data_IF_874265467007
#
_entry.id   IF_874265467007
#
_cell.length_a   1.000
_cell.length_b   1.000
_cell.length_c   1.000
_cell.angle_alpha   90.00
_cell.angle_beta   90.00
_cell.angle_gamma   90.00
#
_symmetry.space_group_name_H-M   'P 1'
#
loop_
_entity.id
_entity.type
_entity.pdbx_description
1 polymer ?
#
# COMPACT_ATOMS: atom_id res chain seq x y z
N UNK A 1 6.20 -9.21 -0.75
CA UNK A 1 5.66 -7.68 -0.13
C UNK A 1 7.42 -7.30 0.29
N UNK A 2 7.72 -5.51 -0.18
CA UNK A 2 9.12 -5.58 0.00
C UNK A 2 8.30 -3.90 1.16
N UNK A 3 7.10 -3.66 1.04
CA UNK A 3 6.99 -2.08 2.12
C UNK A 3 5.71 -3.18 2.99
N UNK A 4 5.40 -2.56 4.02
CA UNK A 4 4.20 -2.39 4.67
C UNK A 4 4.41 -1.39 5.72
N UNK A 5 3.12 -0.74 5.76
CA UNK A 5 2.90 0.67 6.14
C UNK A 5 1.80 1.43 6.62
N UNK A 6 1.19 2.06 7.43
CA UNK A 6 0.04 2.58 7.82
C UNK A 6 -0.04 3.83 7.07
N UNK A 7 -0.93 4.26 5.96
CA UNK A 7 -0.75 5.58 5.23
C UNK A 7 -2.33 5.71 5.50
N UNK A 8 -2.53 7.01 4.98
CA UNK A 8 -3.77 7.51 4.88
C UNK A 8 -3.24 8.38 3.28
N UNK A 9 -5.20 8.18 2.54
CA UNK A 9 -4.82 8.24 1.36
C UNK A 9 -5.09 9.95 1.12
N UNK A 10 -4.47 10.53 0.57
CA UNK A 10 -4.68 12.09 0.42
C UNK A 10 -5.53 12.26 -1.12
N UNK A 11 -5.15 11.79 -1.85
CA UNK A 11 -5.52 11.77 -3.32
C UNK A 11 -5.63 10.46 -4.18
N UNK A 12 -7.08 10.56 -5.17
CA UNK A 12 -7.17 9.62 -6.09
C UNK A 12 -7.23 10.00 -7.69
N UNK A 13 -6.24 9.32 -8.32
CA UNK A 13 -6.07 9.66 -9.92
C UNK A 13 -6.10 8.19 -10.49
N UNK A 14 -6.28 8.15 -12.09
CA UNK A 14 -6.55 7.51 -12.88
C UNK A 14 -5.57 7.50 -13.96
N UNK A 15 -4.70 6.48 -14.13
CA UNK A 15 -3.38 6.71 -15.03
C UNK A 15 -4.31 5.46 -16.39
N UNK A 16 -4.85 5.90 -17.28
CA UNK A 16 -5.46 5.37 -18.77
C UNK A 16 -3.98 5.48 -19.96
N UNK A 17 -2.99 5.39 -19.52
CA UNK A 17 -1.70 5.34 -20.59
C UNK A 17 -1.60 4.03 -20.76
N UNK A 18 -1.98 3.20 -19.78
CA UNK A 18 -1.64 1.34 -20.85
C UNK A 18 -3.12 0.85 -21.09
N UNK A 19 -2.89 -0.42 -21.34
CA UNK A 19 -4.17 -0.91 -22.18
C UNK A 19 -5.02 -1.48 -20.85
N UNK A 20 -4.27 -1.95 -19.43
CA UNK A 20 -5.33 -1.81 -18.75
C UNK A 20 -5.04 -0.29 -17.46
N UNK A 21 -6.26 0.36 -17.16
CA UNK A 21 -6.36 1.49 -16.64
C UNK A 21 -6.05 1.39 -14.93
N UNK A 22 -4.67 1.91 -14.74
CA UNK A 22 -4.28 2.14 -13.42
C UNK A 22 -5.11 2.86 -12.11
N UNK A 23 -5.08 2.91 -11.20
CA UNK A 23 -5.69 4.05 -10.45
C UNK A 23 -4.37 3.95 -9.39
N UNK A 24 -3.98 5.16 -8.69
CA UNK A 24 -3.04 5.97 -8.68
C UNK A 24 -2.94 6.69 -7.33
N UNK A 25 -2.55 6.28 -6.26
CA UNK A 25 -3.19 7.11 -4.96
C UNK A 25 -2.09 7.71 -4.74
N UNK A 26 -2.25 8.95 -4.12
CA UNK A 26 -1.06 9.84 -3.39
C UNK A 26 -1.11 9.55 -1.73
N UNK A 27 -0.39 9.05 -1.17
CA UNK A 27 -0.69 8.57 -0.02
C UNK A 27 0.08 9.43 0.94
N UNK A 28 0.06 10.09 2.15
CA UNK A 28 1.34 9.75 3.64
C UNK A 28 1.24 8.56 3.89
N UNK A 29 2.57 8.54 4.29
CA UNK A 29 3.06 7.20 5.32
C UNK A 29 2.94 7.70 6.63
N UNK A 30 2.21 7.46 7.39
CA UNK A 30 2.11 7.27 8.85
C UNK A 30 2.99 6.97 9.80
N UNK A 31 2.98 5.48 9.64
CA UNK A 31 4.06 4.77 10.19
C UNK A 31 4.55 3.65 9.24
N UNK A 32 6.00 3.39 9.54
CA UNK A 32 6.64 2.57 8.20
C UNK A 32 6.73 1.31 9.44
N UNK A 33 6.38 -0.03 8.88
CA UNK A 33 6.56 -1.08 9.82
C UNK A 33 7.50 -2.37 9.04
N UNK A 34 7.70 -2.25 7.50
CA UNK A 34 8.46 -2.82 6.67
C UNK A 34 9.01 -1.71 5.18
N UNK A 35 10.56 -1.24 5.43
CA UNK A 35 10.83 -1.21 4.20
C UNK A 35 11.44 -1.81 3.39
N UNK A 36 11.71 -1.72 1.93
CA UNK A 36 12.88 -1.97 1.10
C UNK A 36 14.35 -1.37 1.75
N UNK A 37 15.42 -1.59 0.72
CA UNK A 37 16.49 -0.96 1.25
C UNK A 37 16.62 0.40 0.98
N UNK A 38 15.89 1.07 0.25
CA UNK A 38 15.78 2.30 0.17
C UNK A 38 15.18 3.25 1.40
N UNK A 39 15.89 4.22 1.51
CA UNK A 39 15.96 5.35 2.48
C UNK A 39 14.53 5.61 2.87
N UNK A 40 13.70 6.06 1.59
CA UNK A 40 12.39 6.68 1.49
C UNK A 40 11.38 5.45 0.73
N UNK A 41 10.35 5.47 1.06
CA UNK A 41 8.99 5.02 0.67
C UNK A 41 8.38 6.12 -0.60
N UNK A 42 7.76 5.45 -1.76
CA UNK A 42 6.90 6.19 -2.53
C UNK A 42 5.46 6.82 -2.22
N UNK A 43 5.31 8.08 -2.30
CA UNK A 43 4.11 9.07 -1.82
C UNK A 43 3.03 8.69 -2.67
N UNK A 44 3.25 7.59 -3.92
CA UNK A 44 2.38 7.26 -4.61
C UNK A 44 2.04 5.87 -4.82
N UNK A 45 1.32 5.06 -4.78
CA UNK A 45 0.77 3.67 -4.89
C UNK A 45 0.11 3.59 -6.09
N UNK A 46 0.48 2.67 -6.92
CA UNK A 46 -0.48 2.22 -8.05
C UNK A 46 -1.30 0.47 -8.13
N UNK A 47 -2.38 0.69 -8.28
CA UNK A 47 -3.29 -0.54 -8.42
C UNK A 47 -4.19 -0.68 -9.94
N UNK A 48 -4.20 -2.10 -10.28
CA UNK A 48 -5.27 -2.14 -11.52
C UNK A 48 -6.88 -1.17 -11.14
N UNK A 49 -7.61 -0.90 -11.66
CA UNK A 49 -8.41 -0.17 -11.28
C UNK A 49 -9.64 -1.25 -11.57
N UNK A 50 -9.42 -2.45 -12.05
CA UNK A 50 -10.55 -3.49 -12.34
C UNK A 50 -10.70 -4.73 -11.06
N UNK A 51 -11.25 -4.60 -10.35
CA UNK A 51 -11.56 -5.22 -8.79
C UNK A 51 -10.79 -7.32 -9.69
N UNK A 52 -11.47 -7.50 -11.24
CA UNK A 52 -10.77 -8.74 -11.85
C UNK A 52 -9.70 -8.96 -12.20
N UNK A 53 -8.87 -7.68 -12.30
CA UNK A 53 -7.00 -7.59 -12.06
C UNK A 53 -6.86 -7.75 -11.15
N UNK A 54 -7.25 -7.84 -9.16
CA UNK A 54 -6.79 -7.53 -8.67
C UNK A 54 -6.71 -6.36 -7.95
N UNK A 55 -7.16 -5.50 -8.39
CA UNK A 55 -7.79 -3.51 -8.40
C UNK A 55 -8.26 -3.51 -6.74
N UNK A 56 -7.43 -3.09 -5.94
CA UNK A 56 -7.43 -2.59 -4.55
C UNK A 56 -8.04 -1.09 -4.39
N UNK A 57 -9.36 -1.07 -3.96
CA UNK A 57 -10.35 0.39 -3.91
C UNK A 57 -10.09 0.57 -2.81
N UNK A 58 -9.32 1.78 -2.76
CA UNK A 58 -9.08 3.27 -1.59
C UNK A 58 -10.11 3.70 -1.26
N UNK A 59 -10.66 4.81 -0.21
CA UNK A 59 -11.10 5.58 -0.26
C UNK A 59 -9.96 6.86 0.62
N UNK A 60 -10.48 7.86 0.00
CA UNK A 60 -9.66 9.08 0.18
C UNK A 60 -10.11 9.81 1.46
N UNK A 61 -9.24 9.99 2.48
CA UNK A 61 -9.63 10.68 3.59
C UNK A 61 -9.50 9.70 4.82
N UNK A 62 -9.39 8.38 4.02
CA UNK A 62 -9.00 7.35 5.22
C UNK A 62 -7.98 6.82 5.47
N UNK A 63 -7.22 5.81 6.43
CA UNK A 63 -6.09 5.26 6.44
C UNK A 63 -6.53 3.77 6.55
N UNK A 64 -5.45 2.76 6.07
CA UNK A 64 -5.39 1.79 5.70
C UNK A 64 -3.31 1.33 5.84
N UNK A 65 -3.46 -0.13 6.57
CA UNK A 65 -2.60 -0.58 6.62
C UNK A 65 -2.19 -1.22 5.15
N UNK A 66 -1.33 -1.00 4.56
CA UNK A 66 -0.89 -1.45 3.33
C UNK A 66 0.23 -2.36 3.22
N UNK A 67 0.46 -3.24 2.41
CA UNK A 67 1.52 -3.93 2.21
C UNK A 67 1.59 -3.96 0.60
N UNK A 68 2.68 -3.85 -0.19
CA UNK A 68 3.13 -3.85 -1.36
C UNK A 68 4.23 -4.41 -2.02
N UNK A 69 4.65 -4.25 -2.97
CA UNK A 69 5.81 -4.59 -4.03
C UNK A 69 5.99 -3.18 -4.19
N UNK A 70 7.90 -2.69 -4.36
CA UNK A 70 8.22 -2.09 -5.31
C UNK A 70 8.82 -2.89 -6.30
N UNK A 71 8.67 -2.06 -7.72
CA UNK A 71 9.07 -2.49 -9.10
C UNK A 71 10.57 -1.76 -8.90
N UNK A 72 11.51 -2.04 -10.48
CA UNK A 72 12.52 -1.80 -10.56
C UNK A 72 12.52 -0.37 -10.89
N UNK A 73 11.43 0.00 -11.22
CA UNK A 73 11.56 1.80 -11.44
C UNK A 73 10.95 2.73 -10.09
N UNK A 74 10.97 1.66 -8.86
CA UNK A 74 10.55 2.15 -7.40
C UNK A 74 9.19 2.78 -7.44
N UNK A 75 7.86 2.14 -7.87
CA UNK A 75 6.85 2.34 -8.12
C UNK A 75 6.45 1.75 -6.84
N UNK A 76 5.31 1.88 -5.99
CA UNK A 76 4.79 0.84 -5.15
C UNK A 76 3.43 0.38 -5.89
N UNK A 77 3.30 -0.79 -5.77
CA UNK A 77 2.40 -1.33 -6.40
C UNK A 77 1.67 -2.36 -5.38
N UNK A 78 0.20 -1.96 -4.87
CA UNK A 78 -0.44 -2.72 -3.81
C UNK A 78 -1.56 -3.69 -4.98
N UNK A 79 -1.98 -4.77 -4.09
CA UNK A 79 -3.38 -5.81 -5.04
C UNK A 79 -4.64 -5.54 -3.68
N UNK A 80 -5.23 -6.59 -4.61
CA UNK A 80 -6.85 -6.62 -3.61
C UNK A 80 -6.28 -7.94 -3.04
N UNK A 81 -5.36 -8.96 -3.40
CA UNK A 81 -5.02 -9.92 -2.36
C UNK A 81 -3.64 -9.67 -1.67
N UNK A 82 -3.79 -8.23 -1.53
CA UNK A 82 -2.19 -8.07 -0.78
C UNK A 82 -2.59 -7.52 1.06
N UNK A 83 -1.99 -6.63 1.75
CA UNK A 83 -2.71 -6.07 3.15
C UNK A 83 -3.14 -5.04 2.48
N UNK A 84 -4.47 -4.87 2.79
CA UNK A 84 -4.80 -3.10 2.19
C UNK A 84 -6.33 -3.41 3.36
N UNK A 85 -6.28 -3.52 4.53
CA UNK A 85 -7.01 -3.01 5.58
C UNK A 85 -6.90 -1.75 6.07
N UNK A 86 -8.19 -1.34 6.54
CA UNK A 86 -9.06 -0.27 6.96
C UNK A 86 -7.79 -0.32 8.33
N UNK A 87 -7.03 0.84 8.53
CA UNK A 87 -6.61 0.87 9.96
C UNK A 87 -7.31 0.97 11.27
N UNK A 88 -8.66 1.71 10.74
CA UNK A 88 -9.66 2.07 12.22
C UNK A 88 -10.33 0.57 12.32
N UNK A 89 -10.58 -0.60 11.49
CA UNK A 89 -11.07 -1.53 11.44
C UNK A 89 -9.61 -2.74 11.96
N UNK A 90 -8.70 -2.75 12.02
CA UNK A 90 -7.69 -3.42 13.04
C UNK A 90 -8.17 -3.56 14.63
N UNK A 91 -8.25 -4.80 15.22
CA UNK A 91 -8.16 -4.87 16.43
C UNK A 91 -7.13 -4.61 17.18
N UNK A 92 -6.92 -3.81 18.38
CA UNK A 92 -5.43 -3.27 19.02
C UNK A 92 -4.46 -4.28 19.02
N UNK A 93 -4.28 -5.23 19.79
CA UNK A 93 -3.16 -6.34 19.60
C UNK A 93 -2.74 -6.53 18.21
N UNK A 94 -3.93 -6.29 17.08
CA UNK A 94 -3.15 -6.71 15.72
C UNK A 94 -2.15 -5.00 15.56
N UNK A 95 -2.71 -3.99 15.76
CA UNK A 95 -1.40 -2.87 15.88
C UNK A 95 -0.66 -3.24 16.31
N UNK A 96 -0.32 -3.69 17.69
CA UNK A 96 0.47 -3.89 18.43
C UNK A 96 1.88 -5.26 17.81
N UNK A 97 1.09 -6.06 17.27
CA UNK A 97 1.83 -6.80 16.63
C UNK A 97 2.75 -6.38 15.54
N UNK A 98 2.12 -6.02 15.17
CA UNK A 98 2.82 -4.99 13.38
C UNK A 98 3.96 -4.48 13.75
N UNK A 99 4.03 -4.11 14.90
CA UNK A 99 5.40 -3.38 15.71
C UNK A 99 6.78 -4.38 15.66
N UNK A 100 6.12 -5.46 15.77
CA UNK A 100 7.09 -6.53 16.26
C UNK A 100 7.93 -7.64 15.37
N UNK A 101 6.54 -7.54 14.48
CA UNK A 101 6.98 -8.37 12.63
C UNK A 101 8.63 -7.79 12.05
N UNK A 102 9.46 -8.93 12.60
CA UNK A 102 10.66 -8.48 11.54
C UNK A 102 10.71 -9.53 10.29
N UNK A 103 11.33 -9.07 9.17
CA UNK A 103 11.13 -10.21 8.10
C UNK A 103 12.69 -10.65 8.56
N UNK A 104 12.36 -12.13 8.65
CA UNK A 104 13.84 -13.17 9.07
C UNK A 104 14.15 -13.25 7.63
N UNK A 105 15.43 -12.73 7.55
CA UNK A 105 15.70 -12.98 5.66
C UNK A 105 16.26 -14.99 6.62
N UNK A 106 15.59 -16.07 5.15
CA UNK A 106 15.59 -17.38 5.07
C UNK A 106 16.09 -17.64 4.03
#
# INVERSE_FOLDING_TARGET
MDFVSHVKVLEQNSDNSKMVSLLVYSVEHLDVFKKPHSDELPREIKTPSLSGFCGARLKVGEEYLLGGMIDNDGVANISLCGLNKEWNALEPNEKEELATYRCERR
#
